data_IF_203207043796
#
_entry.id   IF_203207043796
#
_cell.length_a   1.000
_cell.length_b   1.000
_cell.length_c   1.000
_cell.angle_alpha   90.00
_cell.angle_beta   90.00
_cell.angle_gamma   90.00
#
_symmetry.space_group_name_H-M   'P 1'
#
loop_
_entity.id
_entity.type
_entity.pdbx_description
1 polymer ?
#
# COMPACT_ATOMS: atom_id res chain seq x y z
N UNK A 1 8.77 -1.78 -69.97
CA UNK A 1 9.69 -0.63 -69.82
C UNK A 1 10.23 -1.08 -68.54
N UNK A 2 11.85 -1.32 -68.47
CA UNK A 2 12.10 -1.53 -67.41
C UNK A 2 13.03 -0.63 -66.31
N UNK A 3 13.11 -0.96 -65.13
CA UNK A 3 13.94 -0.80 -64.11
C UNK A 3 13.60 -1.04 -62.57
N UNK A 4 13.88 -2.44 -61.74
CA UNK A 4 15.47 -2.23 -61.42
C UNK A 4 15.76 -1.29 -60.82
N UNK A 5 15.89 -1.16 -59.67
CA UNK A 5 17.01 -1.01 -57.83
C UNK A 5 16.32 -1.84 -57.26
N UNK A 6 17.74 -2.24 -56.58
CA UNK A 6 17.90 -3.28 -55.44
C UNK A 6 18.25 -2.09 -53.96
N UNK A 7 18.48 -2.22 -52.99
CA UNK A 7 18.46 -1.74 -51.43
C UNK A 7 20.03 -1.43 -51.95
N UNK A 8 20.64 -0.32 -51.03
CA UNK A 8 21.67 0.50 -50.38
C UNK A 8 21.95 0.05 -49.01
N UNK A 9 22.40 -1.29 -48.92
CA UNK A 9 23.07 -1.39 -48.11
C UNK A 9 24.12 -0.47 -47.46
N UNK A 10 23.61 0.06 -45.65
CA UNK A 10 24.23 0.96 -45.05
C UNK A 10 25.21 0.25 -43.58
N UNK A 11 26.40 0.03 -44.17
CA UNK A 11 27.45 -1.04 -43.20
C UNK A 11 27.54 -0.39 -41.88
N UNK A 12 27.53 -1.94 -40.85
CA UNK A 12 27.75 -1.77 -39.12
C UNK A 12 29.20 -1.08 -39.68
N UNK A 13 28.92 -0.33 -37.87
CA UNK A 13 30.45 0.07 -37.62
C UNK A 13 30.39 -1.06 -36.12
N UNK A 14 30.90 -1.67 -36.40
CA UNK A 14 31.48 -2.57 -35.23
C UNK A 14 31.74 -1.43 -33.88
N UNK A 15 31.71 -1.26 -32.81
CA UNK A 15 32.51 -0.84 -31.72
C UNK A 15 33.17 -1.99 -31.02
N UNK A 16 34.64 -1.95 -30.78
CA UNK A 16 35.70 -2.52 -30.18
C UNK A 16 35.14 -2.36 -29.12
N UNK A 17 35.03 -3.40 -28.08
CA UNK A 17 34.56 -3.70 -26.67
C UNK A 17 36.29 -3.96 -26.85
N UNK A 18 37.19 -2.96 -25.59
CA UNK A 18 38.66 -2.91 -25.10
C UNK A 18 38.24 -3.81 -23.54
N UNK A 19 38.64 -4.98 -23.53
CA UNK A 19 38.97 -5.74 -22.16
C UNK A 19 40.59 -5.37 -22.00
N UNK A 20 40.74 -5.24 -20.85
CA UNK A 20 41.89 -5.03 -19.69
C UNK A 20 40.45 -5.05 -18.25
N UNK A 21 40.75 -6.06 -17.57
CA UNK A 21 41.41 -6.81 -16.82
C UNK A 21 41.85 -5.55 -15.51
N UNK A 22 41.10 -5.76 -14.53
CA UNK A 22 42.50 -6.04 -12.94
C UNK A 22 41.43 -7.06 -12.31
N UNK A 23 42.45 -7.61 -11.50
CA UNK A 23 41.61 -8.90 -10.59
C UNK A 23 42.72 -8.47 -9.49
N UNK A 24 42.12 -7.84 -8.19
CA UNK A 24 42.76 -7.90 -6.97
C UNK A 24 42.17 -7.23 -5.92
N UNK A 25 42.19 -7.74 -5.01
CA UNK A 25 42.47 -9.00 -4.07
C UNK A 25 41.64 -9.19 -2.66
N UNK A 26 41.90 -10.45 -2.10
CA UNK A 26 41.10 -10.70 -0.54
C UNK A 26 41.81 -9.72 0.48
N UNK A 27 40.78 -9.36 1.54
CA UNK A 27 41.06 -8.96 2.43
C UNK A 27 39.85 -9.57 3.45
N UNK A 28 39.82 -10.45 4.15
CA UNK A 28 38.95 -11.03 4.84
C UNK A 28 39.51 -10.26 6.43
N UNK A 29 38.94 -8.61 7.11
CA UNK A 29 38.83 -8.76 8.00
C UNK A 29 37.50 -8.78 8.39
N UNK A 30 37.30 -9.58 9.80
CA UNK A 30 36.54 -10.05 10.60
C UNK A 30 36.68 -8.93 11.75
N UNK A 31 35.58 -7.53 11.42
CA UNK A 31 34.99 -6.57 12.83
C UNK A 31 34.17 -7.19 13.12
N UNK A 32 34.35 -6.67 14.59
CA UNK A 32 34.14 -7.44 15.97
C UNK A 32 32.76 -6.68 15.85
N UNK A 33 31.38 -7.33 15.59
CA UNK A 33 30.74 -6.56 15.94
C UNK A 33 29.93 -5.85 17.26
N UNK A 34 30.84 -4.87 17.43
CA UNK A 34 30.04 -3.87 19.01
C UNK A 34 29.02 -3.29 18.65
N UNK A 35 27.66 -3.88 20.05
CA UNK A 35 26.49 -3.98 19.85
C UNK A 35 26.23 -2.69 19.40
N UNK A 36 25.14 -2.30 18.13
CA UNK A 36 25.02 -0.81 17.96
C UNK A 36 23.76 -0.23 18.94
N UNK A 37 24.13 0.48 19.47
CA UNK A 37 22.88 1.58 20.07
C UNK A 37 21.77 1.31 19.17
N UNK A 38 20.37 0.86 19.67
CA UNK A 38 18.96 0.60 18.85
C UNK A 38 19.03 1.92 18.44
N UNK A 39 19.51 2.27 16.94
CA UNK A 39 19.41 3.60 15.96
C UNK A 39 17.73 4.03 16.34
N UNK A 40 17.53 5.12 17.12
CA UNK A 40 16.29 5.84 17.04
C UNK A 40 15.88 5.81 15.68
N UNK A 41 14.65 5.35 15.54
CA UNK A 41 13.74 5.80 14.17
C UNK A 41 14.17 6.89 13.95
N UNK A 42 14.54 7.52 12.60
CA UNK A 42 14.61 8.26 11.82
C UNK A 42 13.05 9.53 12.19
N UNK A 43 13.44 10.45 12.85
CA UNK A 43 12.57 11.17 13.57
C UNK A 43 12.54 12.37 12.37
N UNK A 44 11.22 12.00 11.77
CA UNK A 44 11.17 13.24 9.94
C UNK A 44 11.52 14.53 10.49
N UNK A 45 12.01 15.05 9.42
CA UNK A 45 12.16 16.66 9.89
C UNK A 45 10.94 17.47 10.14
N UNK A 46 11.30 17.91 11.43
CA UNK A 46 9.96 19.07 12.32
C UNK A 46 9.68 20.41 10.83
N UNK A 47 8.76 20.23 10.24
CA UNK A 47 8.19 21.17 10.06
C UNK A 47 7.25 21.49 11.28
N UNK A 48 7.33 22.51 11.99
CA UNK A 48 7.05 22.87 13.45
C UNK A 48 5.60 23.37 12.69
N UNK A 49 4.90 22.65 12.17
CA UNK A 49 3.42 22.66 11.96
C UNK A 49 3.15 21.37 10.72
N UNK A 50 1.52 21.34 11.17
CA UNK A 50 1.12 20.64 10.55
C UNK A 50 0.21 20.79 9.58
N UNK A 51 0.79 19.50 8.29
CA UNK A 51 0.46 19.48 6.92
C UNK A 51 -1.45 19.97 7.28
N UNK A 52 -1.36 20.19 5.96
CA UNK A 52 -3.18 20.68 5.77
C UNK A 52 -4.00 19.69 5.70
N UNK A 53 -5.55 19.85 6.66
CA UNK A 53 -5.76 18.60 7.02
C UNK A 53 -5.49 17.95 8.63
N UNK A 54 -4.45 18.10 8.90
CA UNK A 54 -3.95 17.40 9.96
C UNK A 54 -3.31 18.90 11.38
N UNK A 55 -4.32 18.55 12.48
CA UNK A 55 -3.36 19.27 13.38
C UNK A 55 -2.72 18.47 14.40
N UNK A 56 -2.09 19.43 15.43
CA UNK A 56 -0.96 18.82 16.77
C UNK A 56 -2.18 18.34 17.66
N UNK A 57 -2.32 17.08 18.00
CA UNK A 57 -3.22 16.20 19.06
C UNK A 57 -3.00 17.56 19.97
N UNK A 58 -1.93 17.95 20.63
CA UNK A 58 -1.83 18.53 21.94
C UNK A 58 -2.61 18.10 23.23
N UNK A 59 -2.58 16.81 23.02
CA UNK A 59 -2.90 15.89 23.87
C UNK A 59 -2.03 16.31 25.68
N UNK A 60 -1.34 16.91 25.50
CA UNK A 60 -0.11 17.48 26.48
C UNK A 60 0.51 18.79 26.08
N UNK A 61 1.28 19.72 26.64
CA UNK A 61 2.24 20.27 26.57
C UNK A 61 3.20 19.94 25.66
N UNK A 62 3.45 20.67 24.29
CA UNK A 62 4.53 19.67 23.79
C UNK A 62 4.44 18.40 23.17
N UNK A 63 3.05 17.94 22.82
CA UNK A 63 2.81 17.06 21.79
C UNK A 63 1.92 17.66 20.37
N UNK A 64 2.97 17.45 19.51
CA UNK A 64 3.34 17.70 18.17
C UNK A 64 2.93 16.72 16.76
N UNK A 65 2.59 15.74 18.14
CA UNK A 65 1.69 14.61 16.67
C UNK A 65 0.98 15.05 16.31
N UNK A 66 0.87 15.24 14.58
CA UNK A 66 -0.12 15.36 13.96
C UNK A 66 -1.16 14.15 13.44
N UNK A 67 -2.56 14.83 13.94
CA UNK A 67 -3.52 13.87 13.92
C UNK A 67 -5.01 14.96 13.35
N UNK A 68 -6.29 13.80 12.87
CA UNK A 68 -7.21 14.54 12.51
C UNK A 68 -7.85 15.88 13.65
N UNK A 69 -8.41 16.55 13.38
CA UNK A 69 -9.32 17.75 14.02
C UNK A 69 -10.09 16.51 15.30
N UNK A 70 -10.55 15.81 14.62
CA UNK A 70 -11.44 14.97 16.06
C UNK A 70 -10.75 14.15 16.83
N UNK A 71 -9.11 13.65 16.42
CA UNK A 71 -8.57 12.98 17.27
C UNK A 71 -7.86 14.27 18.52
N UNK A 72 -7.71 15.53 18.29
CA UNK A 72 -7.27 16.64 18.88
C UNK A 72 -8.57 17.09 19.78
N UNK A 73 -9.81 16.94 19.41
CA UNK A 73 -11.22 17.09 20.24
C UNK A 73 -10.88 16.34 21.21
N UNK A 74 -11.34 14.74 20.64
CA UNK A 74 -11.03 13.64 21.93
C UNK A 74 -10.01 13.80 22.62
N UNK A 75 -8.72 14.30 22.71
CA UNK A 75 -7.49 14.51 23.54
C UNK A 75 -8.27 15.95 24.30
N UNK A 76 -8.20 16.64 23.92
CA UNK A 76 -9.19 17.34 24.74
C UNK A 76 -10.58 16.79 26.04
N UNK A 77 -11.32 16.00 25.45
CA UNK A 77 -12.26 15.47 26.49
C UNK A 77 -11.86 14.46 27.19
N UNK A 78 -10.57 13.86 26.86
CA UNK A 78 -9.84 13.24 27.94
C UNK A 78 -9.66 13.68 29.06
N UNK A 79 -8.79 15.08 28.41
CA UNK A 79 -7.87 15.95 29.59
C UNK A 79 -9.34 16.65 30.86
N UNK A 80 -10.07 16.94 29.77
CA UNK A 80 -11.24 17.59 30.69
C UNK A 80 -12.61 16.58 31.92
N UNK A 81 -11.79 15.28 31.22
CA UNK A 81 -12.34 14.26 32.22
C UNK A 81 -11.51 13.92 33.22
N UNK A 82 -10.11 13.94 32.88
CA UNK A 82 -8.76 13.38 33.52
C UNK A 82 -9.34 13.17 35.29
N UNK A 83 -9.75 14.83 36.24
CA UNK A 83 -9.96 14.67 37.22
C UNK A 83 -10.65 13.75 37.94
N UNK A 84 -11.88 13.39 37.01
CA UNK A 84 -12.97 12.45 37.80
C UNK A 84 -12.19 10.59 37.50
N UNK A 85 -11.16 10.66 37.05
CA UNK A 85 -10.14 8.86 36.61
C UNK A 85 -9.26 8.62 37.88
N UNK A 86 -9.01 9.77 38.56
CA UNK A 86 -7.62 9.72 39.37
C UNK A 86 -8.45 9.46 40.38
N UNK A 87 -7.32 8.83 41.02
CA UNK A 87 -7.14 8.15 43.04
C UNK A 87 -5.89 9.02 43.60
N UNK A 88 -6.31 10.20 43.94
CA UNK A 88 -4.50 10.70 44.46
C UNK A 88 -4.23 10.49 45.71
N UNK A 89 -4.79 9.19 46.46
CA UNK A 89 -3.95 8.36 47.73
C UNK A 89 -3.37 6.55 46.81
N UNK A 90 -3.75 6.89 45.79
CA UNK A 90 -3.37 5.46 44.99
C UNK A 90 -1.92 5.09 44.93
N UNK A 91 -1.32 3.61 44.63
CA UNK A 91 -0.09 3.51 44.76
C UNK A 91 1.24 4.22 44.17
N UNK A 92 0.33 4.83 42.92
CA UNK A 92 1.64 5.67 41.94
C UNK A 92 1.56 6.94 42.04
N UNK A 93 0.83 7.09 43.36
CA UNK A 93 1.26 9.09 43.41
C UNK A 93 -0.12 9.37 42.96
N UNK A 94 -0.40 10.79 43.28
CA UNK A 94 -1.62 12.14 42.57
C UNK A 94 -2.13 11.36 41.44
N UNK A 95 -1.51 10.99 40.42
CA UNK A 95 -2.35 10.27 39.12
C UNK A 95 -2.36 8.79 39.32
N UNK A 96 -2.61 7.71 40.05
CA UNK A 96 -2.82 6.77 40.13
C UNK A 96 -4.24 6.71 38.97
N UNK A 97 -4.88 5.85 38.19
CA UNK A 97 -6.23 5.85 37.54
C UNK A 97 -6.84 4.96 38.36
N UNK A 98 -8.08 5.07 38.62
CA UNK A 98 -8.97 4.55 39.32
C UNK A 98 -9.15 2.70 38.53
N UNK A 99 -9.76 2.04 38.66
CA UNK A 99 -9.76 0.74 38.66
C UNK A 99 -10.96 0.81 37.09
N UNK A 100 -10.10 0.27 35.87
CA UNK A 100 -10.89 0.47 34.81
C UNK A 100 -9.90 1.43 33.80
N UNK A 101 -9.25 2.36 33.94
CA UNK A 101 -8.71 3.34 33.69
C UNK A 101 -7.22 2.74 33.76
N UNK A 102 -6.45 3.68 32.82
CA UNK A 102 -4.78 3.35 32.60
C UNK A 102 -4.31 4.95 31.63
N UNK A 103 -3.35 5.15 32.36
CA UNK A 103 -2.29 6.51 31.38
C UNK A 103 -2.37 5.99 30.06
N UNK A 104 -3.24 7.12 29.60
CA UNK A 104 -3.09 7.83 28.09
C UNK A 104 -2.03 7.00 27.32
N UNK A 105 -0.98 7.75 27.78
CA UNK A 105 1.04 7.64 27.45
C UNK A 105 0.66 8.27 26.01
N UNK A 106 0.13 9.14 25.93
CA UNK A 106 0.34 9.85 24.17
C UNK A 106 1.85 10.42 23.68
N UNK A 107 2.46 10.78 25.44
CA UNK A 107 3.74 11.23 25.01
C UNK A 107 4.20 10.86 26.60
N UNK A 108 5.37 10.13 26.96
CA UNK A 108 6.11 9.65 27.85
C UNK A 108 6.06 10.77 29.32
N UNK A 109 5.22 11.93 29.37
CA UNK A 109 4.84 12.39 30.78
C UNK A 109 3.62 12.74 30.96
N UNK A 110 2.27 11.82 29.72
CA UNK A 110 1.09 12.04 29.70
C UNK A 110 0.12 10.71 30.66
N UNK A 111 0.21 11.18 31.96
CA UNK A 111 -0.40 10.29 32.67
C UNK A 111 -2.17 10.74 32.80
N UNK A 112 -2.69 11.29 31.85
CA UNK A 112 -3.90 11.46 31.73
C UNK A 112 -4.36 9.96 31.92
N UNK A 113 -5.50 9.76 32.43
CA UNK A 113 -6.22 8.27 33.19
C UNK A 113 -7.67 8.15 31.85
N UNK A 114 -7.62 7.78 30.56
CA UNK A 114 -8.39 6.95 30.08
C UNK A 114 -8.34 5.22 30.08
N UNK A 115 -9.34 5.20 29.16
CA UNK A 115 -10.08 3.76 29.17
C UNK A 115 -9.12 2.65 28.25
N UNK A 116 -9.19 1.58 28.44
CA UNK A 116 -7.55 0.89 27.67
C UNK A 116 -7.24 1.20 26.08
N UNK A 117 -8.81 1.48 25.50
CA UNK A 117 -8.92 1.28 23.83
C UNK A 117 -8.61 2.71 23.35
N UNK A 118 -8.26 3.77 24.36
CA UNK A 118 -7.66 5.47 23.95
C UNK A 118 -6.41 5.42 24.28
N UNK A 119 -6.26 4.58 24.95
CA UNK A 119 -4.01 4.33 24.86
C UNK A 119 -3.66 3.65 24.03
N UNK A 120 -4.14 2.33 23.41
CA UNK A 120 -4.14 2.11 21.88
C UNK A 120 -4.05 3.09 21.15
N UNK A 121 -5.21 3.57 21.00
CA UNK A 121 -5.17 4.97 19.98
C UNK A 121 -4.46 5.80 20.22
N UNK A 122 -3.80 6.33 21.35
CA UNK A 122 -2.97 7.23 21.18
C UNK A 122 -1.11 6.85 20.90
N UNK A 123 -1.20 5.34 20.82
CA UNK A 123 0.10 4.77 20.30
C UNK A 123 -0.39 4.57 19.12
N UNK A 124 -1.16 4.23 18.49
CA UNK A 124 -0.91 4.11 16.86
C UNK A 124 -1.23 5.59 16.17
N UNK A 125 -1.98 6.35 17.06
CA UNK A 125 -1.20 8.01 16.71
C UNK A 125 0.27 8.47 16.24
N UNK A 126 0.91 8.17 17.12
CA UNK A 126 2.77 7.83 17.45
C UNK A 126 2.95 6.95 16.46
N UNK A 127 2.78 5.90 16.40
CA UNK A 127 3.37 5.13 15.06
C UNK A 127 2.78 5.72 13.53
N UNK A 128 1.51 6.35 13.14
CA UNK A 128 1.22 6.86 12.22
C UNK A 128 1.80 8.64 12.21
N UNK A 129 2.80 8.74 12.92
CA UNK A 129 2.91 10.28 13.17
C UNK A 129 3.93 10.77 11.73
N UNK A 130 4.64 9.86 11.79
CA UNK A 130 5.46 10.04 10.38
C UNK A 130 4.94 10.14 9.32
N UNK A 131 4.24 8.68 9.04
CA UNK A 131 3.72 8.33 7.58
C UNK A 131 2.65 9.91 7.49
N UNK A 132 1.92 10.20 8.21
CA UNK A 132 1.05 11.24 7.69
C UNK A 132 1.19 12.74 7.71
N UNK A 133 2.80 12.77 8.00
CA UNK A 133 3.63 13.98 7.64
C UNK A 133 3.93 13.67 6.34
N UNK A 134 4.34 12.21 5.66
CA UNK A 134 4.98 12.06 4.94
C UNK A 134 3.69 12.28 3.79
N UNK A 135 3.11 11.57 3.81
CA UNK A 135 0.87 11.63 2.74
C UNK A 135 0.79 12.82 2.73
N UNK A 136 0.89 13.74 3.62
CA UNK A 136 0.52 15.10 2.94
C UNK A 136 1.48 16.14 2.59
N UNK A 137 2.86 15.71 2.76
CA UNK A 137 3.97 16.12 1.50
C UNK A 137 3.84 15.40 0.01
N UNK A 138 3.68 14.50 0.38
CA UNK A 138 3.11 14.05 -1.33
C UNK A 138 1.73 14.50 -2.03
N UNK A 139 1.06 14.95 -1.20
CA UNK A 139 -0.24 15.53 -1.91
C UNK A 139 0.64 17.23 -2.41
N UNK A 140 1.29 17.82 -1.09
CA UNK A 140 1.27 19.35 -1.57
C UNK A 140 2.39 19.50 -2.70
N UNK A 141 2.87 18.31 -3.10
CA UNK A 141 4.34 18.46 -3.94
C UNK A 141 5.06 17.64 -4.90
N UNK A 142 3.62 16.63 -4.79
CA UNK A 142 4.17 16.07 -5.85
C UNK A 142 3.36 16.06 -7.42
N UNK A 143 3.80 15.27 -8.54
CA UNK A 143 2.73 15.12 -9.65
C UNK A 143 2.49 13.83 -9.62
N UNK A 144 1.41 13.46 -9.50
CA UNK A 144 0.54 11.82 -9.25
C UNK A 144 -0.11 11.33 -10.83
N UNK A 145 -0.14 9.94 -10.93
CA UNK A 145 -0.86 9.11 -11.81
C UNK A 145 -1.71 8.32 -10.70
N UNK A 146 -2.88 8.16 -11.43
CA UNK A 146 -3.93 7.55 -10.44
C UNK A 146 -4.83 6.10 -11.49
N UNK A 147 -4.47 4.91 -10.95
CA UNK A 147 -5.75 3.95 -11.52
C UNK A 147 -6.50 4.05 -10.90
N UNK A 148 -7.62 4.53 -11.64
CA UNK A 148 -8.92 4.50 -10.99
C UNK A 148 -9.79 2.95 -10.21
N UNK A 149 -10.47 3.46 -9.62
CA UNK A 149 -10.92 1.97 -8.82
C UNK A 149 -11.89 0.95 -9.30
N UNK A 150 -12.51 1.51 -10.75
CA UNK A 150 -13.28 0.91 -11.72
C UNK A 150 -12.21 0.11 -12.81
N UNK A 151 -11.45 0.86 -13.09
CA UNK A 151 -10.04 0.27 -14.10
C UNK A 151 -9.09 -0.63 -12.97
N UNK A 152 -9.32 -0.88 -12.05
CA UNK A 152 -8.70 -1.70 -11.10
C UNK A 152 -9.70 -2.55 -11.08
N UNK A 153 -10.65 -2.83 -10.91
CA UNK A 153 -11.39 -4.41 -11.06
C UNK A 153 -11.52 -4.93 -12.28
N UNK A 154 -11.59 -3.67 -13.36
CA UNK A 154 -11.99 -4.33 -14.67
C UNK A 154 -11.09 -4.80 -14.64
N UNK A 155 -9.27 -4.47 -14.62
CA UNK A 155 -7.97 -5.35 -14.90
C UNK A 155 -8.06 -6.91 -13.97
N UNK A 156 -8.35 -6.49 -12.60
CA UNK A 156 -8.35 -7.47 -11.91
C UNK A 156 -9.21 -8.74 -12.42
N UNK A 157 -10.70 -8.49 -12.71
CA UNK A 157 -12.09 -9.29 -13.12
C UNK A 157 -11.44 -9.88 -14.55
N UNK A 158 -10.43 -9.31 -15.13
CA UNK A 158 -9.73 -9.41 -16.57
C UNK A 158 -9.14 -10.85 -16.69
N UNK A 159 -7.77 -10.72 -15.96
CA UNK A 159 -6.67 -11.40 -15.52
C UNK A 159 -7.52 -12.84 -14.79
N UNK A 160 -8.20 -12.64 -14.05
CA UNK A 160 -8.90 -13.53 -13.07
C UNK A 160 -9.88 -14.29 -13.95
N UNK A 161 -10.49 -13.88 -15.01
CA UNK A 161 -11.04 -14.72 -16.04
C UNK A 161 -9.97 -15.44 -16.81
N UNK A 162 -9.22 -14.48 -17.26
CA UNK A 162 -8.33 -15.26 -18.24
C UNK A 162 -7.42 -16.55 -17.71
N UNK A 163 -7.00 -16.34 -16.81
CA UNK A 163 -6.42 -17.56 -15.60
C UNK A 163 -7.12 -18.81 -15.34
N UNK A 164 -8.94 -18.26 -14.99
CA UNK A 164 -9.73 -19.64 -14.72
C UNK A 164 -10.07 -20.28 -16.03
N UNK A 165 -10.40 -18.93 -16.72
CA UNK A 165 -10.76 -20.03 -18.20
C UNK A 165 -9.17 -20.99 -18.92
N UNK A 166 -8.36 -20.16 -18.52
CA UNK A 166 -6.79 -20.98 -18.87
C UNK A 166 -6.85 -22.92 -18.28
N UNK A 167 -7.56 -22.67 -17.24
CA UNK A 167 -7.73 -24.15 -16.36
C UNK A 167 -9.18 -24.60 -16.84
N UNK A 168 -10.21 -23.90 -16.58
CA UNK A 168 -11.66 -24.67 -17.28
C UNK A 168 -11.80 -23.62 -17.78
N UNK A 169 -12.31 -23.51 -19.94
CA UNK A 169 -13.16 -23.08 -20.65
C UNK A 169 -14.32 -22.43 -20.06
N UNK A 170 -15.02 -23.27 -19.31
CA UNK A 170 -16.31 -23.19 -19.04
C UNK A 170 -16.41 -22.42 -17.80
N UNK A 171 -15.19 -21.88 -17.23
CA UNK A 171 -15.58 -20.62 -16.49
C UNK A 171 -15.70 -19.39 -16.53
N UNK A 172 -16.74 -18.56 -16.15
CA UNK A 172 -17.34 -17.08 -16.42
C UNK A 172 -17.02 -16.05 -15.38
N UNK A 173 -16.84 -15.09 -15.58
CA UNK A 173 -17.27 -14.06 -14.54
C UNK A 173 -18.12 -12.92 -14.98
N UNK A 174 -19.07 -12.85 -14.20
CA UNK A 174 -20.13 -11.69 -14.34
C UNK A 174 -19.61 -10.44 -14.43
N UNK A 175 -19.49 -9.97 -14.89
CA UNK A 175 -18.50 -8.30 -15.42
C UNK A 175 -19.84 -7.67 -15.08
N UNK A 176 -19.53 -6.19 -13.89
CA UNK A 176 -20.02 -5.25 -13.41
C UNK A 176 -20.51 -6.01 -12.20
N UNK A 177 -20.49 -6.90 -11.53
CA UNK A 177 -20.94 -7.51 -10.08
C UNK A 177 -19.19 -7.47 -9.31
N UNK A 178 -18.68 -6.96 -9.33
CA UNK A 178 -17.13 -6.88 -8.82
C UNK A 178 -17.25 -5.69 -7.58
N UNK A 179 -17.65 -6.48 -6.74
CA UNK A 179 -17.27 -5.71 -5.11
C UNK A 179 -15.66 -5.45 -4.33
N UNK A 180 -15.99 -4.05 -4.43
CA UNK A 180 -14.67 -3.87 -3.79
C UNK A 180 -14.90 -3.09 -2.47
N UNK A 181 -15.05 -3.68 -0.91
CA UNK A 181 -15.05 -3.87 0.37
C UNK A 181 -13.78 -3.67 1.26
N UNK A 182 -13.67 -2.13 0.72
CA UNK A 182 -12.77 -1.68 1.78
C UNK A 182 -11.48 -2.25 2.63
N UNK A 183 -10.43 -1.76 2.40
CA UNK A 183 -8.91 -1.76 2.69
C UNK A 183 -9.05 -2.33 4.52
N UNK A 184 -7.73 -2.87 4.29
CA UNK A 184 -6.94 -3.12 6.58
C UNK A 184 -7.10 -1.81 6.78
N UNK A 185 -6.86 -1.69 8.00
CA UNK A 185 -6.83 -0.62 8.82
C UNK A 185 -7.97 0.99 8.42
N UNK A 186 -8.87 0.66 9.02
CA UNK A 186 -10.17 1.35 9.63
C UNK A 186 -9.51 2.05 10.62
N UNK A 187 -8.39 2.31 11.06
CA UNK A 187 -8.00 3.55 12.17
C UNK A 187 -8.05 5.04 11.43
N UNK A 188 -8.43 6.07 12.26
CA UNK A 188 -8.39 7.40 12.16
C UNK A 188 -6.92 7.46 11.84
N UNK A 189 -6.78 8.23 10.31
CA UNK A 189 -6.09 8.27 9.09
C UNK A 189 -6.37 8.04 7.91
N UNK A 190 -7.72 8.16 7.81
CA UNK A 190 -8.68 7.57 6.63
C UNK A 190 -7.76 8.05 5.01
N UNK A 191 -8.09 9.21 5.04
CA UNK A 191 -7.93 10.19 3.73
C UNK A 191 -6.48 9.92 3.15
N UNK A 192 -5.56 9.51 3.42
CA UNK A 192 -4.06 9.29 2.70
C UNK A 192 -3.73 7.93 2.07
N UNK A 193 -2.77 8.20 1.39
CA UNK A 193 -2.13 7.35 0.28
C UNK A 193 -1.22 6.44 1.35
N UNK A 194 -1.81 4.93 1.83
CA UNK A 194 -0.73 3.78 2.71
C UNK A 194 -0.52 2.80 2.03
N UNK A 195 0.64 2.09 2.36
CA UNK A 195 0.62 0.61 2.25
C UNK A 195 -0.44 -0.46 2.37
N UNK A 196 -1.80 -0.22 1.56
CA UNK A 196 -3.26 -0.45 1.90
C UNK A 196 -3.65 -1.79 0.81
N UNK A 197 -4.27 -2.53 1.82
CA UNK A 197 -4.64 -4.31 0.88
C UNK A 197 -5.83 -3.36 0.16
N UNK A 198 -6.31 -3.90 -0.68
CA UNK A 198 -7.78 -3.94 -1.52
C UNK A 198 -8.06 -4.92 -1.52
N UNK A 199 -9.35 -5.27 -1.29
CA UNK A 199 -10.04 -6.31 -0.80
C UNK A 199 -10.70 -5.84 -2.77
N UNK A 200 -11.12 -7.58 -3.37
CA UNK A 200 -11.89 -7.44 -4.83
C UNK A 200 -12.13 -8.63 -4.70
N UNK A 201 -14.00 -8.52 -4.88
CA UNK A 201 -14.95 -9.69 -4.38
C UNK A 201 -15.36 -10.19 -6.69
N UNK A 202 -14.76 -10.86 -6.73
CA UNK A 202 -14.95 -11.40 -8.19
C UNK A 202 -16.55 -12.44 -7.91
N UNK A 203 -17.41 -12.19 -8.84
CA UNK A 203 -18.94 -13.26 -8.84
C UNK A 203 -18.67 -13.74 -10.26
N UNK A 204 -18.69 -15.32 -10.25
CA UNK A 204 -18.78 -16.03 -11.92
C UNK A 204 -19.54 -17.35 -11.34
N UNK A 205 -18.97 -18.30 -12.54
CA UNK A 205 -19.75 -19.56 -12.55
C UNK A 205 -19.17 -20.17 -13.64
N UNK A 206 -19.74 -21.51 -13.90
CA UNK A 206 -19.34 -22.60 -14.48
C UNK A 206 -20.26 -23.03 -15.45
N UNK A 207 -20.39 -22.54 -16.65
CA UNK A 207 -21.07 -23.31 -17.82
C UNK A 207 -21.30 -24.82 -17.90
N UNK A 208 -22.50 -25.60 -17.71
CA UNK A 208 -22.66 -26.82 -17.70
C UNK A 208 -23.95 -27.22 -18.79
N UNK A 209 -23.53 -27.83 -19.67
CA UNK A 209 -24.91 -28.53 -20.22
C UNK A 209 -25.88 -29.24 -19.34
N UNK A 210 -27.04 -29.18 -19.75
CA UNK A 210 -28.01 -29.47 -19.11
C UNK A 210 -28.30 -29.65 -17.58
N UNK A 211 -27.77 -28.77 -16.30
CA UNK A 211 -28.13 -28.20 -15.33
C UNK A 211 -27.73 -26.83 -15.29
N UNK A 212 -27.84 -26.37 -14.21
CA UNK A 212 -28.24 -25.34 -13.17
C UNK A 212 -26.45 -25.11 -13.48
N UNK A 213 -26.26 -23.52 -13.84
CA UNK A 213 -24.76 -23.53 -13.51
C UNK A 213 -24.43 -23.45 -11.97
N UNK A 214 -23.18 -24.07 -11.77
CA UNK A 214 -23.18 -23.69 -10.01
C UNK A 214 -21.92 -22.21 -10.43
N UNK A 215 -22.17 -21.30 -8.99
CA UNK A 215 -21.70 -20.11 -9.09
C UNK A 215 -20.53 -20.36 -8.21
N UNK A 216 -19.85 -18.94 -8.38
CA UNK A 216 -19.04 -19.01 -7.02
C UNK A 216 -18.78 -17.29 -6.52
N UNK A 217 -18.28 -17.62 -5.26
CA UNK A 217 -17.64 -15.64 -5.01
C UNK A 217 -16.50 -15.96 -4.96
N UNK A 218 -15.24 -15.20 -5.25
CA UNK A 218 -13.97 -15.54 -4.95
C UNK A 218 -13.39 -13.52 -4.11
N UNK A 219 -12.69 -13.17 -2.75
CA UNK A 219 -12.01 -12.77 -2.21
C UNK A 219 -11.33 -12.76 -2.37
N UNK A 220 -10.14 -11.31 -3.42
CA UNK A 220 -8.82 -11.37 -3.15
C UNK A 220 -8.44 -9.85 -2.36
N UNK A 221 -7.69 -10.19 -1.66
CA UNK A 221 -7.01 -9.05 -0.49
C UNK A 221 -5.27 -9.07 -1.04
N UNK A 222 -5.46 -8.00 -1.81
CA UNK A 222 -4.47 -6.99 -2.67
C UNK A 222 -3.46 -6.18 -2.32
N UNK A 223 -2.25 -6.11 -1.65
CA UNK A 223 -1.52 -5.05 -1.36
C UNK A 223 -0.51 -4.72 -2.57
N UNK A 224 -0.30 -3.41 -2.63
CA UNK A 224 0.37 -2.82 -3.61
C UNK A 224 1.38 -2.28 -3.06
N UNK A 225 2.40 -2.53 -4.37
CA UNK A 225 3.63 -2.07 -3.39
C UNK A 225 4.62 -1.76 -4.82
N UNK A 226 5.66 -1.00 -4.68
CA UNK A 226 6.66 -0.82 -5.30
C UNK A 226 7.90 -1.41 -5.11
N UNK A 227 8.41 -2.53 -5.95
CA UNK A 227 9.60 -3.03 -6.16
C UNK A 227 10.82 -2.63 -6.91
N UNK A 228 11.71 -2.61 -6.42
CA UNK A 228 12.59 -1.92 -6.69
C UNK A 228 13.59 -2.96 -8.24
N UNK A 229 13.75 -2.15 -9.37
CA UNK A 229 13.94 -2.89 -10.38
C UNK A 229 15.95 -2.43 -10.50
N UNK A 230 16.61 -3.90 -11.60
CA UNK A 230 17.69 -4.00 -11.19
C UNK A 230 18.28 -2.37 -12.13
N UNK A 231 17.81 -1.55 -12.72
CA UNK A 231 18.20 -0.39 -13.87
C UNK A 231 17.64 0.60 -12.44
N UNK A 232 17.57 0.70 -11.72
CA UNK A 232 17.24 1.84 -10.73
C UNK A 232 15.93 2.91 -10.40
N UNK A 233 14.77 2.04 -11.19
CA UNK A 233 13.65 2.09 -12.00
C UNK A 233 12.48 0.89 -9.99
N UNK A 234 11.39 1.34 -10.68
CA UNK A 234 10.43 0.60 -10.00
C UNK A 234 9.65 -0.48 -10.54
N UNK A 235 8.98 -1.46 -10.62
CA UNK A 235 7.80 -1.83 -10.84
C UNK A 235 6.59 -1.67 -9.50
N UNK A 236 5.32 -1.34 -10.26
CA UNK A 236 4.49 -1.71 -9.39
C UNK A 236 3.44 -3.01 -9.55
N UNK A 237 3.15 -3.36 -8.13
CA UNK A 237 2.99 -4.86 -8.05
C UNK A 237 1.95 -5.29 -7.48
N UNK A 238 1.30 -5.76 -6.83
CA UNK A 238 0.14 -6.54 -6.38
C UNK A 238 0.35 -7.85 -6.19
N UNK A 239 0.78 -7.89 -4.61
CA UNK A 239 0.78 -9.41 -3.81
C UNK A 239 -0.78 -9.66 -3.19
N UNK A 240 -0.74 -10.82 -3.39
CA UNK A 240 -1.83 -11.87 -2.70
C UNK A 240 -1.66 -11.64 -0.89
N UNK A 241 -2.40 -11.17 0.18
CA UNK A 241 -2.28 -11.15 1.11
C UNK A 241 -3.17 -12.24 1.73
N UNK A 242 -4.50 -12.31 1.51
CA UNK A 242 -5.81 -13.13 1.97
C UNK A 242 -6.56 -13.18 1.00
N UNK A 243 -7.14 -14.50 0.44
CA UNK A 243 -8.01 -14.64 -0.05
C UNK A 243 -9.28 -15.95 0.55
N UNK A 244 -10.19 -15.83 -0.17
CA UNK A 244 -11.85 -16.31 -0.03
C UNK A 244 -12.33 -16.82 -0.75
N UNK A 245 -12.81 -17.97 -0.83
CA UNK A 245 -14.08 -18.48 -1.78
C UNK A 245 -14.86 -19.44 -1.30
N UNK A 246 -15.99 -18.85 -2.02
CA UNK A 246 -17.56 -19.46 -1.80
C UNK A 246 -18.07 -20.47 -2.75
N UNK A 247 -18.51 -21.37 -3.03
CA UNK A 247 -18.91 -22.17 -4.22
C UNK A 247 -19.78 -23.20 -3.66
N UNK A 248 -21.18 -22.94 -4.77
CA UNK A 248 -22.43 -23.59 -4.79
C UNK A 248 -22.57 -24.33 -5.49
N UNK A 249 -23.54 -25.30 -5.68
CA UNK A 249 -24.01 -25.41 -6.80
C UNK A 249 -22.94 -27.26 -6.90
N UNK A 250 -23.53 -28.10 -8.23
CA UNK A 250 -22.78 -29.22 -7.99
C UNK A 250 -21.39 -29.28 -8.69
N UNK A 251 -20.42 -29.72 -8.27
CA UNK A 251 -19.40 -30.27 -8.25
C UNK A 251 -18.79 -29.28 -8.01
N UNK A 252 -19.01 -28.25 -6.84
CA UNK A 252 -18.44 -27.28 -6.27
C UNK A 252 -17.00 -27.77 -5.94
N UNK A 253 -16.41 -29.32 -5.52
CA UNK A 253 -15.63 -29.63 -4.66
C UNK A 253 -14.64 -29.33 -5.80
N UNK A 254 -14.37 -29.79 -7.01
CA UNK A 254 -13.57 -29.98 -7.72
C UNK A 254 -13.44 -28.28 -8.35
N UNK A 255 -14.34 -27.67 -8.79
CA UNK A 255 -14.30 -26.11 -8.87
C UNK A 255 -13.77 -25.69 -7.59
N UNK A 256 -13.76 -25.51 -6.22
CA UNK A 256 -13.06 -24.88 -5.30
C UNK A 256 -11.31 -25.55 -5.19
N UNK A 257 -10.95 -26.68 -5.62
CA UNK A 257 -9.71 -27.07 -5.93
C UNK A 257 -9.20 -26.41 -6.93
N UNK A 258 -9.58 -26.08 -8.28
CA UNK A 258 -9.05 -25.70 -9.40
C UNK A 258 -9.29 -24.12 -9.10
N UNK A 259 -9.85 -23.32 -8.43
CA UNK A 259 -9.97 -22.08 -7.82
C UNK A 259 -8.76 -21.97 -7.39
N UNK A 260 -9.05 -22.28 -6.17
CA UNK A 260 -7.87 -22.53 -5.32
C UNK A 260 -6.38 -22.45 -5.57
N UNK A 261 -5.72 -23.95 -6.59
CA UNK A 261 -4.92 -23.65 -7.26
C UNK A 261 -4.21 -22.76 -8.17
N UNK A 262 -5.71 -22.46 -8.76
CA UNK A 262 -5.15 -21.16 -10.14
C UNK A 262 -4.88 -20.07 -9.20
N UNK A 263 -5.76 -19.48 -8.30
CA UNK A 263 -5.39 -17.93 -7.48
C UNK A 263 -3.87 -17.99 -6.72
N UNK A 264 -3.92 -19.41 -6.34
CA UNK A 264 -2.23 -19.53 -5.49
C UNK A 264 -1.06 -19.64 -6.67
N UNK A 265 -1.14 -20.10 -7.66
CA UNK A 265 -0.37 -19.76 -8.82
C UNK A 265 -0.31 -18.57 -9.64
N UNK A 266 -1.48 -17.82 -9.87
CA UNK A 266 -0.94 -16.73 -10.02
C UNK A 266 -0.43 -15.81 -9.43
N UNK A 267 -0.35 -15.86 -8.33
CA UNK A 267 0.03 -15.06 -6.96
C UNK A 267 1.08 -15.72 -6.23
N UNK A 268 1.65 -16.53 -6.92
CA UNK A 268 3.27 -17.24 -6.60
C UNK A 268 4.23 -16.18 -6.37
N UNK A 269 4.48 -14.77 -7.12
CA UNK A 269 4.84 -13.84 -7.27
C UNK A 269 3.64 -12.68 -7.13
N UNK A 270 4.08 -11.61 -6.47
CA UNK A 270 3.12 -10.53 -6.60
C UNK A 270 3.85 -10.22 -8.46
N UNK A 271 1.87 -9.73 -8.68
CA UNK A 271 1.40 -9.53 -10.29
C UNK A 271 2.22 -7.97 -10.77
N UNK A 272 2.91 -7.48 -11.37
CA UNK A 272 3.56 -6.79 -11.93
C UNK A 272 2.58 -5.77 -12.85
N UNK A 273 1.61 -4.43 -12.68
CA UNK A 273 1.02 -4.09 -13.61
C UNK A 273 1.65 -2.56 -14.00
N UNK A 274 2.74 -2.16 -13.46
CA UNK A 274 3.44 -1.11 -14.30
C UNK A 274 4.73 -1.16 -13.67
N UNK A 275 5.50 -0.72 -14.81
CA UNK A 275 7.09 -0.46 -14.72
C UNK A 275 7.36 1.01 -14.59
N UNK A 276 8.33 1.81 -13.95
CA UNK A 276 8.32 2.93 -13.47
C UNK A 276 9.97 2.87 -13.92
N UNK A 277 10.83 3.69 -15.25
CA UNK A 277 12.08 3.53 -15.18
C UNK A 277 12.79 4.99 -14.53
N UNK A 278 14.17 4.54 -14.07
CA UNK A 278 14.81 5.57 -13.18
C UNK A 278 15.06 6.45 -14.07
N UNK A 279 15.29 7.47 -13.01
CA UNK A 279 15.14 9.02 -13.45
C UNK A 279 13.74 9.31 -13.44
N UNK A 280 13.19 8.85 -13.45
CA UNK A 280 11.20 9.06 -13.10
C UNK A 280 11.03 10.02 -11.86
N UNK A 281 11.88 10.43 -11.44
CA UNK A 281 11.84 11.00 -9.99
C UNK A 281 10.03 10.48 -9.21
N UNK A 282 10.62 9.22 -9.34
CA UNK A 282 9.39 8.21 -8.55
C UNK A 282 9.97 8.54 -7.63
N UNK A 283 8.70 8.70 -6.26
CA UNK A 283 8.52 9.01 -4.88
C UNK A 283 8.29 7.78 -4.01
N UNK A 284 6.73 6.88 -4.81
CA UNK A 284 5.74 6.04 -4.25
C UNK A 284 4.84 5.43 -5.00
N UNK A 285 4.24 4.45 -4.32
CA UNK A 285 2.81 4.08 -4.91
C UNK A 285 1.93 4.19 -3.29
N UNK A 286 0.79 4.47 -3.22
CA UNK A 286 0.01 4.09 -2.46
C UNK A 286 -1.61 4.25 -2.53
N UNK A 287 -2.63 3.85 -2.23
CA UNK A 287 -3.71 3.51 -2.31
C UNK A 287 -4.42 4.35 -1.40
N UNK A 288 -5.29 5.28 -1.86
CA UNK A 288 -6.51 6.14 -1.02
C UNK A 288 -7.58 5.36 -0.61
N UNK A 289 -8.82 5.99 -0.15
CA UNK A 289 -10.27 5.47 0.15
C UNK A 289 -11.03 5.17 -0.47
N UNK A 290 -10.71 5.94 -2.12
CA UNK A 290 -11.40 5.21 -2.76
C UNK A 290 -11.17 3.80 -3.68
N UNK A 291 -9.91 3.40 -2.90
CA UNK A 291 -9.47 2.08 -3.69
C UNK A 291 -8.98 2.40 -4.58
N UNK A 292 -9.03 3.69 -5.25
CA UNK A 292 -7.37 4.18 -6.56
C UNK A 292 -6.20 3.61 -5.69
N UNK A 293 -5.10 3.26 -7.62
CA UNK A 293 -4.07 2.98 -7.18
C UNK A 293 -3.32 4.54 -7.48
N UNK A 294 -2.61 5.06 -6.77
CA UNK A 294 -1.88 6.46 -6.92
C UNK A 294 -0.38 6.38 -7.00
N UNK A 295 0.19 6.51 -8.28
CA UNK A 295 1.68 6.98 -8.22
C UNK A 295 2.38 8.43 -7.80
N UNK A 296 3.29 8.56 -7.25
CA UNK A 296 3.33 9.46 -6.62
C UNK A 296 4.82 10.28 -6.94
N UNK A 297 5.10 11.29 -8.06
CA UNK A 297 6.66 11.79 -8.40
C UNK A 297 6.61 12.89 -8.56
N UNK A 298 8.07 13.64 -8.19
CA UNK A 298 8.49 14.83 -7.25
C UNK A 298 8.20 15.99 -8.66
N UNK A 299 7.36 17.20 -7.95
CA UNK A 299 7.37 18.21 -8.55
C UNK A 299 8.10 18.75 -9.79
N UNK A 300 9.10 17.82 -10.06
CA UNK A 300 9.98 18.49 -11.00
C UNK A 300 9.63 18.60 -12.60
N UNK A 301 10.41 18.90 -13.95
CA UNK A 301 9.89 18.83 -14.95
C UNK A 301 10.04 17.24 -15.42
N UNK A 302 11.19 16.65 -15.01
CA UNK A 302 11.21 14.88 -14.91
C UNK A 302 10.28 14.42 -14.39
N UNK A 303 9.51 14.49 -12.83
CA UNK A 303 8.38 14.40 -12.23
C UNK A 303 6.93 14.15 -12.94
N UNK A 304 6.45 15.16 -13.34
CA UNK A 304 5.33 15.63 -14.12
C UNK A 304 5.37 15.25 -15.38
N UNK A 305 6.56 14.72 -16.17
CA UNK A 305 6.34 14.39 -17.51
C UNK A 305 6.21 12.47 -17.04
N UNK A 306 6.54 12.07 -15.97
CA UNK A 306 6.99 10.90 -15.59
C UNK A 306 5.18 10.37 -15.47
N UNK A 307 4.98 11.33 -14.28
CA UNK A 307 3.67 11.10 -13.77
C UNK A 307 2.50 10.84 -15.31
N UNK A 308 2.24 11.99 -16.40
CA UNK A 308 1.82 11.66 -17.23
C UNK A 308 1.64 10.91 -18.56
N UNK A 309 2.90 10.30 -18.37
CA UNK A 309 2.96 9.25 -19.09
C UNK A 309 2.81 7.87 -18.58
N UNK A 310 2.87 8.10 -16.71
CA UNK A 310 2.20 7.22 -16.39
C UNK A 310 0.81 6.67 -16.46
N UNK A 311 0.26 8.11 -16.42
CA UNK A 311 -1.28 7.77 -16.42
C UNK A 311 -1.73 7.42 -17.68
N UNK A 312 -1.20 7.63 -18.93
CA UNK A 312 -1.21 7.52 -20.36
C UNK A 312 -1.75 5.39 -20.44
N UNK A 313 -0.17 5.30 -19.40
CA UNK A 313 0.02 3.60 -19.20
C UNK A 313 -1.17 2.81 -18.51
N UNK A 314 -1.49 3.65 -17.44
CA UNK A 314 -2.67 3.36 -16.46
C UNK A 314 -3.67 3.37 -17.04
N UNK A 315 -4.27 4.32 -17.86
CA UNK A 315 -5.73 4.16 -18.79
C UNK A 315 -5.63 3.54 -20.06
N UNK A 316 -4.02 2.96 -20.23
CA UNK A 316 -4.48 1.51 -21.27
C UNK A 316 -4.60 0.26 -20.62
N UNK A 317 -4.65 0.15 -19.73
CA UNK A 317 -5.19 -1.65 -18.24
C UNK A 317 -6.25 -1.48 -19.02
#
# INVERSE_FOLDING_TARGET
MSNSNKPAVRKARTRTFSTAVLAAALAAGVLASAGQPAAAAPQPVAFDTCPQGYVWREAVPGDHVCVYPVRRQQARDDNAAAPTRVNPSGLYGPDTCVQGYVWREAVGTDHVCVVPERRAQAWDDNAQAAGRVHEAWLDATSASATLQTSALKGLVSSKFSALAKAKDSRVGVYGGRETISIVSDTSDGFAGPRNRVVRIGIYGFVSLPAVPDPEFYVELDLRIRSVATGDGGADIAAGLTHWHIHTSGPGNGTLLEQLRSGITGAFAQPVSFAHIPSGADFMTAGVPLNASVELYFKNTAAGRIAAFIAQQKLNDL
#
